data_IF_149246476212
#
_entry.id   IF_149246476212
#
_cell.length_a   1.000
_cell.length_b   1.000
_cell.length_c   1.000
_cell.angle_alpha   90.00
_cell.angle_beta   90.00
_cell.angle_gamma   90.00
#
_symmetry.space_group_name_H-M   'P 1'
#
loop_
_entity.id
_entity.type
_entity.pdbx_description
1 polymer ?
#
# COMPACT_ATOMS: atom_id res chain seq x y z
N UNK A 1 -27.35 -29.87 4.66
CA UNK A 1 -27.26 -28.99 5.42
C UNK A 1 -25.58 -29.15 5.55
N UNK A 2 -24.86 -28.47 5.20
CA UNK A 2 -23.70 -28.66 4.94
C UNK A 2 -23.30 -27.71 6.86
N UNK A 3 -22.55 -28.71 7.22
CA UNK A 3 -22.12 -27.66 8.72
C UNK A 3 -21.27 -26.34 8.16
N UNK A 4 -21.60 -24.79 8.47
CA UNK A 4 -20.61 -23.87 8.22
C UNK A 4 -19.58 -24.30 8.63
N UNK A 5 -18.29 -23.82 8.12
CA UNK A 5 -16.87 -23.78 8.94
C UNK A 5 -16.88 -23.27 10.09
N UNK A 6 -16.11 -23.18 11.29
CA UNK A 6 -16.26 -22.68 12.58
C UNK A 6 -15.27 -21.37 12.38
N UNK A 7 -14.37 -21.77 10.86
CA UNK A 7 -13.45 -20.55 10.93
C UNK A 7 -14.20 -19.80 9.21
N UNK A 8 -13.76 -18.09 9.50
CA UNK A 8 -14.12 -17.47 8.49
C UNK A 8 -13.01 -17.20 7.29
N UNK A 9 -12.98 -17.88 6.05
CA UNK A 9 -11.91 -18.12 5.43
C UNK A 9 -11.76 -16.05 4.94
N UNK A 10 -10.26 -15.91 4.72
CA UNK A 10 -9.72 -14.32 4.72
C UNK A 10 -9.11 -13.89 3.82
N UNK A 11 -9.45 -13.72 2.27
CA UNK A 11 -8.54 -13.11 1.37
C UNK A 11 -7.71 -11.76 1.50
N UNK A 12 -6.73 -11.69 2.16
CA UNK A 12 -5.44 -10.52 2.50
C UNK A 12 -4.99 -9.89 0.89
N UNK A 13 -5.20 -8.71 0.71
CA UNK A 13 -4.52 -7.93 -0.13
C UNK A 13 -3.19 -7.10 0.32
N UNK A 14 -2.19 -7.64 -0.18
CA UNK A 14 -1.20 -7.20 0.68
C UNK A 14 -0.33 -6.38 -0.01
N UNK A 15 1.42 -6.07 1.06
CA UNK A 15 2.31 -5.53 0.34
C UNK A 15 2.51 -4.10 0.82
N UNK A 16 1.76 -3.71 2.25
CA UNK A 16 1.78 -2.96 3.09
C UNK A 16 2.68 -3.68 4.49
N UNK A 17 2.80 -2.26 5.30
CA UNK A 17 3.23 -2.51 6.64
C UNK A 17 2.03 -2.75 7.64
N UNK A 18 0.84 -2.56 6.97
CA UNK A 18 -0.85 -2.70 7.60
C UNK A 18 -1.08 -4.12 7.50
N UNK A 19 -0.56 -5.07 6.25
CA UNK A 19 -0.95 -6.00 5.72
C UNK A 19 -0.22 -7.03 6.61
N UNK A 20 1.00 -6.65 6.74
CA UNK A 20 2.40 -7.74 7.53
C UNK A 20 1.89 -7.18 8.78
N UNK A 21 1.24 -6.36 9.99
CA UNK A 21 0.55 -6.07 10.69
C UNK A 21 -0.74 -7.11 10.90
N UNK A 22 -1.33 -6.88 10.00
CA UNK A 22 -2.95 -7.36 9.87
C UNK A 22 -2.69 -9.44 10.06
N UNK A 23 -1.64 -9.27 8.84
CA UNK A 23 -1.15 -11.01 8.64
C UNK A 23 -0.72 -11.70 10.20
N UNK A 24 0.22 -11.23 10.55
CA UNK A 24 0.60 -11.30 12.45
C UNK A 24 -0.78 -11.61 13.13
N UNK A 25 -1.85 -10.71 13.27
CA UNK A 25 -2.79 -11.13 14.30
C UNK A 25 -3.88 -12.15 13.75
N UNK A 26 -3.74 -12.07 12.52
CA UNK A 26 -5.14 -13.31 11.63
C UNK A 26 -3.89 -14.91 12.16
N UNK A 27 -2.81 -14.53 12.22
CA UNK A 27 -1.52 -16.09 12.42
C UNK A 27 -2.06 -16.29 13.99
N UNK A 28 -2.49 -15.43 14.60
CA UNK A 28 -2.45 -15.41 16.06
C UNK A 28 -4.26 -16.35 16.36
N UNK A 29 -4.82 -16.21 15.60
CA UNK A 29 -6.17 -15.95 15.80
C UNK A 29 -7.11 -16.91 14.64
N UNK A 30 -7.16 -18.49 15.99
CA UNK A 30 -7.87 -19.58 15.90
C UNK A 30 -9.28 -19.09 14.98
N UNK A 31 -10.38 -18.24 14.77
CA UNK A 31 -11.65 -18.10 14.14
C UNK A 31 -11.06 -17.70 12.37
N UNK A 32 -10.43 -17.24 11.68
CA UNK A 32 -9.79 -17.31 10.92
C UNK A 32 -8.65 -18.37 9.75
N UNK A 33 -9.27 -18.24 8.72
CA UNK A 33 -8.46 -19.11 7.47
C UNK A 33 -7.46 -18.01 6.74
N UNK A 34 -6.74 -17.43 7.06
CA UNK A 34 -6.47 -16.23 6.17
C UNK A 34 -5.52 -16.47 4.89
N UNK A 35 -5.76 -16.23 3.70
CA UNK A 35 -4.36 -16.59 3.05
C UNK A 35 -4.29 -14.85 2.15
N UNK A 36 -2.85 -14.55 2.61
CA UNK A 36 -2.12 -13.37 1.79
C UNK A 36 -1.77 -13.35 0.58
N UNK A 37 -2.13 -12.39 -0.19
CA UNK A 37 -1.68 -12.31 -1.39
C UNK A 37 -1.06 -10.84 -2.06
N UNK A 38 0.34 -11.86 -2.35
CA UNK A 38 1.39 -10.45 -2.59
C UNK A 38 1.13 -9.66 -4.51
N UNK A 39 1.60 -9.11 -4.78
CA UNK A 39 1.43 -8.88 -6.10
C UNK A 39 2.87 -9.07 -7.19
N UNK A 40 3.81 -8.98 -6.34
CA UNK A 40 4.92 -9.92 -6.78
C UNK A 40 6.16 -8.65 -7.48
N UNK A 41 5.82 -7.54 -6.47
CA UNK A 41 6.80 -6.24 -6.79
C UNK A 41 7.99 -6.27 -6.48
N UNK A 42 8.07 -6.89 -5.11
CA UNK A 42 9.71 -7.33 -4.43
C UNK A 42 10.20 -8.91 -5.25
N UNK A 43 11.34 -8.82 -5.55
CA UNK A 43 11.90 -10.22 -5.77
C UNK A 43 12.39 -11.16 -4.91
N UNK A 44 12.30 -10.30 -3.31
CA UNK A 44 12.60 -11.70 -2.66
C UNK A 44 11.63 -11.52 -1.41
N UNK A 45 10.57 -11.33 -1.53
CA UNK A 45 9.51 -10.59 -0.43
C UNK A 45 9.96 -11.97 0.70
N UNK A 46 9.64 -11.61 2.13
CA UNK A 46 10.00 -11.84 3.29
C UNK A 46 9.07 -12.92 3.35
N UNK A 47 9.84 -14.10 4.35
CA UNK A 47 8.52 -15.15 4.84
C UNK A 47 7.48 -14.50 5.63
N UNK A 48 6.34 -15.04 5.03
CA UNK A 48 4.99 -14.97 5.87
C UNK A 48 4.55 -15.43 7.07
N UNK A 49 3.74 -15.06 8.20
CA UNK A 49 3.37 -15.99 9.17
C UNK A 49 1.69 -16.49 8.89
N UNK A 50 1.30 -16.31 7.64
CA UNK A 50 -0.10 -17.26 7.33
C UNK A 50 0.53 -17.52 5.84
N UNK A 51 -0.23 -18.55 5.22
CA UNK A 51 -0.17 -18.63 4.21
C UNK A 51 -0.51 -18.04 2.56
N UNK A 52 0.49 -17.80 1.91
CA UNK A 52 0.46 -17.10 1.19
C UNK A 52 1.00 -17.23 -0.25
N UNK A 53 0.56 -16.25 -1.72
CA UNK A 53 0.73 -16.77 -2.93
C UNK A 53 1.26 -15.32 -3.46
N UNK A 54 1.80 -15.21 -4.64
CA UNK A 54 2.54 -14.18 -5.03
C UNK A 54 2.16 -14.14 -6.68
N UNK A 55 1.60 -12.83 -7.10
CA UNK A 55 1.04 -12.53 -8.65
C UNK A 55 -0.39 -12.50 -8.64
N UNK A 56 -0.18 -11.67 -9.70
CA UNK A 56 -1.92 -11.11 -10.30
C UNK A 56 -2.73 -12.28 -10.21
N UNK A 57 -4.33 -12.21 -10.08
CA UNK A 57 -5.38 -12.86 -10.29
C UNK A 57 -5.89 -12.63 -11.86
N UNK A 58 -5.26 -11.53 -12.67
CA UNK A 58 -5.74 -11.84 -14.35
C UNK A 58 -6.82 -10.73 -14.16
N UNK A 59 -7.09 -10.34 -13.28
CA UNK A 59 -7.69 -9.11 -13.55
C UNK A 59 -9.27 -9.73 -12.71
N UNK A 60 -10.24 -8.29 -12.85
CA UNK A 60 -11.20 -8.96 -11.99
C UNK A 60 -12.13 -10.34 -12.09
N UNK A 61 -12.30 -10.76 -13.23
CA UNK A 61 -12.87 -11.79 -13.45
C UNK A 61 -11.73 -13.27 -12.56
N UNK A 62 -9.95 -13.15 -12.89
CA UNK A 62 -9.29 -13.93 -12.15
C UNK A 62 -9.65 -13.73 -10.75
N UNK A 63 -9.64 -12.62 -10.66
CA UNK A 63 -9.99 -12.59 -9.19
C UNK A 63 -11.36 -13.36 -8.72
N UNK A 64 -12.45 -12.84 -9.05
CA UNK A 64 -13.94 -13.24 -8.73
C UNK A 64 -14.14 -14.86 -8.55
N UNK A 65 -13.12 -15.53 -9.58
CA UNK A 65 -13.14 -17.03 -9.72
C UNK A 65 -12.40 -17.15 -8.92
N UNK A 66 -10.94 -16.67 -8.43
CA UNK A 66 -9.99 -16.98 -6.87
C UNK A 66 -10.90 -17.45 -5.93
N UNK A 67 -11.87 -16.24 -5.72
CA UNK A 67 -12.84 -16.14 -4.65
C UNK A 67 -13.30 -16.94 -4.39
N UNK A 68 -14.24 -17.37 -5.43
CA UNK A 68 -15.43 -17.97 -5.28
C UNK A 68 -14.55 -19.93 -5.17
N UNK A 69 -13.21 -20.20 -5.91
CA UNK A 69 -12.55 -21.59 -5.59
C UNK A 69 -12.28 -21.59 -4.29
N UNK A 70 -11.36 -20.78 -3.82
CA UNK A 70 -10.92 -20.54 -2.43
C UNK A 70 -12.10 -20.58 -1.17
N UNK A 71 -13.52 -20.38 -1.69
CA UNK A 71 -14.42 -20.14 -1.59
C UNK A 71 -14.24 -19.18 -0.05
N UNK A 72 -13.39 -18.23 -0.49
CA UNK A 72 -13.37 -17.02 0.63
C UNK A 72 -14.93 -16.24 0.83
N UNK A 73 -14.54 -16.13 1.93
CA UNK A 73 -16.00 -14.97 2.78
C UNK A 73 -15.90 -13.80 3.59
N UNK A 74 -14.33 -13.29 3.30
CA UNK A 74 -13.98 -11.86 3.23
C UNK A 74 -12.98 -11.76 2.99
N UNK A 75 -12.77 -10.38 2.13
CA UNK A 75 -12.06 -9.66 1.25
C UNK A 75 -11.42 -8.60 2.26
N UNK A 76 -10.09 -8.26 2.01
CA UNK A 76 -9.26 -6.96 2.96
C UNK A 76 -8.40 -6.91 2.15
N UNK A 77 -8.47 -5.66 1.56
CA UNK A 77 -7.81 -5.14 0.88
C UNK A 77 -7.16 -3.72 1.50
N UNK A 78 -5.61 -4.45 1.73
CA UNK A 78 -4.25 -3.65 2.53
C UNK A 78 -3.44 -3.22 1.62
N UNK A 79 -3.42 -3.35 0.12
CA UNK A 79 -2.42 -3.07 -0.69
C UNK A 79 -1.98 -1.16 -0.13
N UNK A 80 -0.93 -0.80 -1.26
CA UNK A 80 -0.71 0.34 -1.19
C UNK A 80 -1.65 1.39 -1.51
N UNK A 81 -1.87 2.53 -1.07
CA UNK A 81 -2.78 3.68 -0.97
C UNK A 81 -2.72 4.11 -2.73
N UNK A 82 -1.80 3.78 -3.38
CA UNK A 82 -1.54 4.00 -5.08
C UNK A 82 -1.61 2.68 -6.17
N UNK A 83 -2.38 1.40 -5.14
CA UNK A 83 -2.64 0.25 -5.96
C UNK A 83 -4.05 0.14 -6.13
N UNK A 84 -4.38 1.98 -6.75
CA UNK A 84 -5.62 2.44 -7.46
C UNK A 84 -6.38 1.16 -8.47
N UNK A 85 -5.65 0.23 -9.21
CA UNK A 85 -6.19 -0.72 -10.04
C UNK A 85 -6.81 -1.64 -9.36
N UNK A 86 -5.89 -2.03 -8.21
CA UNK A 86 -5.89 -3.59 -7.11
C UNK A 86 -7.35 -3.49 -6.87
N UNK A 87 -7.48 -2.39 -6.06
CA UNK A 87 -8.48 -1.51 -5.39
C UNK A 87 -9.87 -1.40 -5.80
N UNK A 88 -9.92 -1.55 -7.78
CA UNK A 88 -11.18 -1.07 -8.50
C UNK A 88 -11.36 -2.64 -8.38
N UNK A 89 -10.27 -3.61 -9.16
CA UNK A 89 -10.53 -4.90 -9.06
C UNK A 89 -11.51 -5.99 -8.07
N UNK A 90 -10.58 -5.34 -6.53
CA UNK A 90 -11.28 -5.57 -5.63
C UNK A 90 -12.65 -5.73 -5.09
N UNK A 91 -13.15 -4.54 -5.67
CA UNK A 91 -14.33 -4.29 -5.41
C UNK A 91 -15.21 -4.96 -6.65
N UNK A 92 -14.62 -4.79 -7.73
CA UNK A 92 -15.89 -4.90 -8.95
C UNK A 92 -15.73 -6.42 -8.80
N UNK A 93 -14.62 -7.06 -8.08
CA UNK A 93 -14.93 -8.76 -7.98
C UNK A 93 -15.27 -9.58 -6.70
N UNK A 94 -15.40 -8.47 -5.87
CA UNK A 94 -15.92 -8.50 -4.20
C UNK A 94 -17.62 -9.12 -4.37
N UNK A 95 -18.33 -7.98 -5.37
CA UNK A 95 -19.53 -8.50 -5.49
C UNK A 95 -20.73 -8.44 -4.33
N UNK A 96 -21.31 -9.00 -3.78
CA UNK A 96 -21.61 -9.48 -2.38
C UNK A 96 -20.56 -9.98 -1.38
N UNK A 97 -19.79 -10.20 -1.36
CA UNK A 97 -18.47 -10.68 0.21
C UNK A 97 -18.70 -9.51 0.44
N UNK A 98 -18.22 -10.12 1.68
CA UNK A 98 -17.68 -8.43 2.76
C UNK A 98 -16.28 -7.69 2.16
N UNK A 99 -16.18 -6.53 1.76
CA UNK A 99 -15.23 -6.36 1.36
C UNK A 99 -14.76 -4.91 2.56
N UNK A 100 -13.62 -5.34 2.88
CA UNK A 100 -13.07 -3.64 4.18
C UNK A 100 -11.25 -3.40 3.11
N UNK A 101 -11.56 -2.26 3.14
CA UNK A 101 -10.01 -1.06 2.87
C UNK A 101 -9.09 -1.14 4.19
N UNK A 102 -8.05 -1.54 3.94
CA UNK A 102 -7.06 -0.98 5.09
C UNK A 102 -6.34 0.20 5.14
N UNK A 103 -6.55 1.26 4.88
CA UNK A 103 -6.02 2.18 4.87
C UNK A 103 -5.52 3.22 5.37
N UNK A 104 -4.32 3.78 6.00
CA UNK A 104 -3.31 4.18 6.74
C UNK A 104 -3.96 5.99 6.36
N UNK A 105 -3.82 6.79 7.50
CA UNK A 105 -3.87 8.16 7.14
C UNK A 105 -2.56 8.72 5.94
N UNK A 106 -3.07 9.99 4.95
CA UNK A 106 -2.18 10.55 4.65
C UNK A 106 -1.82 11.48 5.00
N UNK A 107 -0.40 11.78 4.15
CA UNK A 107 -0.02 12.86 5.19
C UNK A 107 -0.10 14.14 5.40
N UNK A 108 -0.50 15.10 6.58
CA UNK A 108 -0.53 16.59 5.86
C UNK A 108 0.11 16.92 6.11
N UNK A 109 0.43 18.29 5.27
CA UNK A 109 1.36 19.25 5.58
C UNK A 109 1.27 20.04 6.87
N UNK A 110 2.42 20.71 7.79
CA UNK A 110 2.58 20.96 8.65
C UNK A 110 2.75 22.57 7.85
N UNK A 111 2.16 24.50 8.76
CA UNK A 111 3.15 25.52 8.11
C UNK A 111 4.23 25.91 7.62
N UNK A 112 5.41 24.35 8.79
CA UNK A 112 6.73 24.89 8.11
C UNK A 112 7.05 23.78 6.76
N UNK A 113 6.38 22.91 6.18
CA UNK A 113 6.34 22.87 5.22
C UNK A 113 6.57 22.98 4.08
N UNK A 114 7.22 22.77 2.96
CA UNK A 114 7.15 23.20 1.36
C UNK A 114 6.36 22.32 0.51
N UNK A 115 5.57 22.10 0.70
CA UNK A 115 4.73 20.79 -0.17
C UNK A 115 4.45 21.40 -1.55
N UNK A 116 4.36 20.85 -2.82
CA UNK A 116 3.80 21.37 -3.60
C UNK A 116 3.31 20.00 -4.25
N UNK A 117 1.97 20.25 -3.83
CA UNK A 117 0.76 18.92 -4.60
C UNK A 117 0.80 18.95 -5.97
N UNK A 118 1.06 17.26 -6.68
CA UNK A 118 0.87 16.83 -8.20
C UNK A 118 -0.27 15.71 -8.27
N UNK A 119 -1.06 16.10 -9.13
CA UNK A 119 -1.88 14.98 -9.44
C UNK A 119 -1.20 13.83 -9.84
N UNK A 120 -0.06 13.36 -10.49
CA UNK A 120 0.54 12.85 -11.20
C UNK A 120 2.25 12.50 -11.34
N UNK A 121 2.92 11.75 -11.70
CA UNK A 121 4.31 11.75 -12.10
C UNK A 121 4.84 12.92 -13.48
N UNK A 122 4.12 12.90 -14.12
CA UNK A 122 4.03 14.02 -15.05
C UNK A 122 3.91 15.68 -14.45
N UNK A 123 2.97 15.88 -14.00
CA UNK A 123 3.24 17.33 -12.92
C UNK A 123 4.23 17.09 -12.05
N UNK A 124 4.94 15.84 -11.38
CA UNK A 124 5.91 16.16 -10.53
C UNK A 124 7.07 16.21 -11.31
N UNK A 125 7.45 15.57 -12.72
CA UNK A 125 8.48 15.86 -13.40
C UNK A 125 8.53 17.62 -13.90
N UNK A 126 7.57 17.74 -14.38
CA UNK A 126 7.15 19.15 -14.92
C UNK A 126 7.63 20.36 -13.51
N UNK A 127 7.06 19.97 -12.75
CA UNK A 127 7.17 20.80 -11.31
C UNK A 127 8.65 21.41 -10.95
N UNK A 128 10.03 20.35 -11.30
CA UNK A 128 11.34 20.60 -11.19
C UNK A 128 11.60 21.73 -11.77
N UNK A 129 10.66 22.39 -12.97
CA UNK A 129 11.59 23.67 -13.80
C UNK A 129 12.39 23.60 -14.39
N UNK A 130 13.03 24.02 -15.58
CA UNK A 130 14.19 23.78 -16.58
C UNK A 130 15.80 23.84 -15.20
N UNK A 131 15.65 24.85 -14.80
CA UNK A 131 16.96 24.79 -13.66
C UNK A 131 17.63 23.34 -13.28
N UNK A 132 18.71 23.22 -13.60
CA UNK A 132 19.34 21.80 -12.96
C UNK A 132 19.80 22.21 -11.02
N UNK A 133 18.66 20.75 -11.03
CA UNK A 133 18.46 20.41 -9.28
C UNK A 133 19.18 19.16 -9.00
N UNK A 134 19.96 18.89 -7.88
CA UNK A 134 19.52 17.54 -7.01
C UNK A 134 18.76 16.73 -6.45
N UNK A 135 17.64 16.11 -7.27
CA UNK A 135 16.10 15.66 -7.27
C UNK A 135 16.50 13.62 -6.10
N UNK A 136 15.67 13.32 -5.25
CA UNK A 136 15.59 12.55 -4.42
C UNK A 136 13.90 12.04 -5.07
N UNK A 137 14.10 10.94 -5.76
CA UNK A 137 12.86 10.38 -6.03
C UNK A 137 12.83 9.27 -5.04
N UNK A 138 11.75 9.12 -4.21
CA UNK A 138 11.30 7.99 -3.74
C UNK A 138 10.07 7.70 -3.96
N UNK A 139 9.88 7.08 -5.43
CA UNK A 139 8.71 6.88 -6.05
C UNK A 139 8.97 5.16 -6.81
N UNK A 140 8.00 4.10 -6.91
CA UNK A 140 7.88 3.09 -7.68
C UNK A 140 8.98 2.93 -8.88
N UNK A 141 9.75 2.13 -9.20
CA UNK A 141 10.22 1.71 -10.51
C UNK A 141 9.46 2.20 -12.21
N UNK A 142 7.90 1.98 -11.72
CA UNK A 142 7.25 2.17 -13.15
C UNK A 142 6.78 3.24 -12.89
N UNK A 143 7.01 4.32 -12.13
CA UNK A 143 6.86 5.82 -12.32
C UNK A 143 7.98 6.76 -12.74
N UNK A 144 9.20 5.85 -12.93
CA UNK A 144 10.44 6.51 -13.35
C UNK A 144 10.20 7.02 -14.45
N UNK A 145 9.71 6.85 -15.69
CA UNK A 145 9.58 7.26 -17.19
C UNK A 145 9.52 8.89 -17.30
N UNK A 146 8.28 9.48 -16.28
CA UNK A 146 8.15 10.76 -16.62
C UNK A 146 9.89 11.41 -16.83
N UNK A 147 10.87 11.24 -15.64
CA UNK A 147 11.71 12.09 -15.10
C UNK A 147 12.84 11.63 -16.42
N UNK A 148 12.59 10.44 -16.97
CA UNK A 148 13.79 10.30 -18.13
C UNK A 148 13.08 11.72 -19.52
N UNK A 149 12.31 11.92 -19.29
CA UNK A 149 11.76 13.06 -20.33
C UNK A 149 12.31 15.03 -19.81
N UNK A 150 13.10 14.43 -18.66
CA UNK A 150 13.96 15.52 -17.82
C UNK A 150 15.28 15.91 -17.24
N UNK A 151 15.61 15.19 -18.60
CA UNK A 151 17.18 14.98 -18.62
C UNK A 151 18.36 15.72 -17.35
N UNK A 152 17.91 17.13 -17.60
CA UNK A 152 18.89 18.28 -16.80
C UNK A 152 19.14 18.16 -15.55
N UNK A 153 18.35 17.22 -14.65
CA UNK A 153 18.32 17.18 -13.07
C UNK A 153 19.38 16.23 -13.01
N UNK A 154 19.86 15.91 -11.81
CA UNK A 154 20.86 14.90 -11.13
C UNK A 154 19.65 13.83 -10.21
N UNK A 155 19.21 12.85 -10.79
CA UNK A 155 18.43 12.18 -9.84
C UNK A 155 19.36 10.96 -9.34
N UNK A 156 18.57 10.87 -7.72
CA UNK A 156 18.87 9.85 -6.82
C UNK A 156 17.85 9.46 -6.54
N UNK A 157 17.94 8.08 -6.81
CA UNK A 157 16.40 6.87 -6.94
C UNK A 157 16.91 6.11 -5.84
N UNK A 158 15.86 6.41 -4.71
CA UNK A 158 15.78 5.22 -3.65
C UNK A 158 14.90 3.99 -3.87
N UNK A 159 15.25 2.62 -3.93
CA UNK A 159 14.10 1.68 -4.66
C UNK A 159 14.48 0.27 -3.50
N UNK A 160 13.22 -0.50 -3.12
CA UNK A 160 13.60 -1.62 -2.03
C UNK A 160 14.66 -2.15 -3.35
N UNK A 161 14.12 -2.59 -4.91
CA UNK A 161 14.54 -3.51 -5.80
C UNK A 161 15.55 -2.85 -6.78
N UNK A 162 17.08 -2.59 -7.35
CA UNK A 162 17.82 -1.78 -8.67
C UNK A 162 16.38 -1.78 -9.78
N UNK A 163 15.50 -0.70 -9.85
CA UNK A 163 15.05 -0.57 -11.20
C UNK A 163 15.68 -1.35 -12.13
N UNK A 164 14.47 -1.50 -13.28
CA UNK A 164 15.31 -1.58 -14.62
C UNK A 164 15.67 -1.13 -15.33
N UNK A 165 16.61 -0.82 -15.81
CA UNK A 165 17.67 0.17 -16.48
C UNK A 165 17.28 0.87 -17.18
N UNK A 166 15.90 0.64 -18.08
CA UNK A 166 15.64 1.19 -19.25
C UNK A 166 14.66 2.41 -18.56
N UNK A 167 14.31 1.93 -17.38
CA UNK A 167 13.57 3.25 -16.82
C UNK A 167 14.27 4.01 -15.94
N UNK A 168 15.43 4.28 -15.88
CA UNK A 168 15.79 4.94 -15.22
C UNK A 168 16.50 6.09 -15.92
N UNK A 169 16.51 7.21 -15.33
CA UNK A 169 16.96 8.91 -16.14
C UNK A 169 18.35 8.67 -16.54
N UNK A 170 19.01 8.71 -17.38
CA UNK A 170 20.16 9.17 -17.79
C UNK A 170 21.06 9.42 -16.68
N UNK A 171 22.63 9.00 -16.35
CA UNK A 171 23.20 9.50 -15.33
C UNK A 171 22.58 9.46 -13.72
N UNK A 172 21.60 8.75 -13.30
CA UNK A 172 21.05 8.64 -11.84
C UNK A 172 21.69 7.77 -11.33
N UNK A 173 21.98 8.11 -9.85
CA UNK A 173 22.20 7.49 -8.82
C UNK A 173 20.99 6.24 -7.83
N UNK A 174 21.76 5.09 -7.93
CA UNK A 174 20.64 4.14 -7.31
C UNK A 174 21.10 4.02 -5.59
N UNK A 175 19.87 3.97 -5.16
CA UNK A 175 20.63 3.54 -3.90
C UNK A 175 19.43 2.74 -3.46
N UNK A 176 19.69 1.01 -3.12
CA UNK A 176 18.71 0.09 -2.96
C UNK A 176 18.87 0.45 -0.77
N UNK A 177 17.66 0.42 -0.58
CA UNK A 177 17.02 0.37 0.48
C UNK A 177 15.99 0.13 1.12
N UNK A 178 15.45 -0.36 2.34
CA UNK A 178 14.00 -0.58 2.94
C UNK A 178 13.97 -0.42 3.65
N UNK A 179 13.33 0.47 4.49
CA UNK A 179 12.76 1.07 5.35
C UNK A 179 12.11 0.25 6.58
N UNK A 180 12.15 0.39 8.06
CA UNK A 180 11.94 1.94 8.09
C UNK A 180 13.06 3.00 8.03
N UNK A 181 13.01 4.08 7.75
CA UNK A 181 14.06 5.06 7.87
C UNK A 181 13.60 6.06 9.04
N UNK A 182 15.09 6.19 9.86
CA UNK A 182 14.97 7.13 11.27
C UNK A 182 15.37 8.68 10.39
N UNK A 183 15.14 9.63 11.37
CA UNK A 183 15.41 10.69 11.12
C UNK A 183 16.48 11.26 10.86
N UNK A 184 17.75 10.24 11.41
CA UNK A 184 19.27 10.62 11.27
C UNK A 184 19.44 9.91 10.23
N UNK A 185 19.13 8.93 9.66
CA UNK A 185 19.32 8.19 7.91
C UNK A 185 19.25 9.08 7.07
N UNK A 186 17.62 9.68 7.21
CA UNK A 186 17.33 10.76 5.99
C UNK A 186 18.48 11.97 6.15
N UNK A 187 18.14 12.52 7.04
CA UNK A 187 19.24 14.02 7.43
C UNK A 187 20.99 13.52 7.00
N UNK A 188 21.24 12.67 6.95
CA UNK A 188 22.47 11.85 6.18
C UNK A 188 21.92 12.15 4.95
N UNK A 189 21.20 11.47 4.74
CA UNK A 189 21.26 11.26 3.15
C UNK A 189 20.96 12.35 2.04
N UNK A 190 20.06 13.07 2.98
CA UNK A 190 19.64 14.31 2.37
C UNK A 190 20.99 15.59 2.10
N UNK A 191 21.91 15.31 3.32
CA UNK A 191 22.88 15.88 3.58
C UNK A 191 23.99 15.66 2.38
N UNK A 192 24.65 14.05 2.56
CA UNK A 192 25.30 13.56 1.59
C UNK A 192 25.09 14.06 0.22
N UNK A 193 24.18 13.39 -0.44
CA UNK A 193 23.40 14.11 -1.96
C UNK A 193 23.03 15.21 -2.40
N UNK A 194 23.40 16.40 -1.27
CA UNK A 194 22.94 17.56 -1.37
C UNK A 194 21.82 17.70 -1.99
N UNK A 195 20.96 17.14 -1.57
CA UNK A 195 19.27 16.81 -2.28
C UNK A 195 18.25 18.39 -2.01
N UNK A 196 18.19 18.77 -3.02
CA UNK A 196 17.47 19.86 -3.40
C UNK A 196 15.82 20.04 -3.39
N UNK A 197 15.55 18.92 -3.88
CA UNK A 197 13.99 18.71 -3.60
C UNK A 197 13.60 17.32 -3.39
N UNK A 198 12.46 16.92 -3.53
CA UNK A 198 12.29 15.59 -3.01
C UNK A 198 11.30 15.49 -3.46
N UNK A 199 10.95 14.43 -4.63
CA UNK A 199 9.75 13.72 -5.43
C UNK A 199 9.23 12.56 -4.63
N UNK A 200 8.05 12.38 -3.81
CA UNK A 200 7.20 11.26 -3.05
C UNK A 200 5.74 11.21 -3.48
N UNK A 201 4.98 9.92 -2.76
CA UNK A 201 3.42 9.75 -3.02
C UNK A 201 3.33 9.88 -1.57
N UNK A 202 1.94 10.77 -1.77
CA UNK A 202 1.34 10.86 -0.19
C UNK A 202 1.06 9.17 0.38
N UNK A 203 2.10 8.86 0.85
CA UNK A 203 1.76 7.11 1.21
C UNK A 203 1.55 7.16 2.63
N UNK A 204 1.55 8.30 2.93
CA UNK A 204 0.88 8.15 4.80
C UNK A 204 2.15 7.32 5.52
N UNK A 205 1.11 6.92 6.55
CA UNK A 205 1.63 6.06 7.65
C UNK A 205 3.47 6.69 8.18
N UNK A 206 4.01 5.90 9.06
CA UNK A 206 5.24 6.40 9.54
C UNK A 206 6.58 5.82 9.08
N UNK A 207 6.28 4.91 8.24
CA UNK A 207 7.39 4.03 8.16
C UNK A 207 8.63 4.58 7.53
N UNK A 208 7.82 5.89 6.61
CA UNK A 208 8.93 6.77 5.37
C UNK A 208 8.76 8.37 5.49
N UNK A 209 7.99 8.62 6.35
CA UNK A 209 7.60 9.90 7.12
C UNK A 209 9.25 10.56 7.44
N UNK A 210 9.91 10.12 7.90
CA UNK A 210 10.91 10.70 8.25
C UNK A 210 11.91 11.86 7.52
N UNK A 211 11.94 11.38 5.80
CA UNK A 211 12.05 11.97 5.06
C UNK A 211 11.68 13.96 4.74
N UNK A 212 10.39 13.67 5.58
CA UNK A 212 9.26 15.18 5.13
C UNK A 212 10.05 15.43 6.35
N UNK A 213 9.93 14.93 7.77
CA UNK A 213 10.77 15.95 8.91
C UNK A 213 11.87 16.39 8.08
N UNK A 214 13.06 15.12 7.53
CA UNK A 214 14.12 15.90 7.56
C UNK A 214 14.49 17.10 6.48
N UNK A 215 13.33 16.89 5.20
CA UNK A 215 12.79 18.10 4.56
C UNK A 215 12.16 19.21 4.80
N UNK A 216 11.71 19.16 5.85
CA UNK A 216 11.35 20.45 6.28
C UNK A 216 12.58 20.80 7.86
N UNK A 217 13.44 20.77 7.71
CA UNK A 217 14.18 21.00 9.19
C UNK A 217 15.63 21.77 8.07
N UNK A 218 15.58 21.61 7.00
CA UNK A 218 16.54 21.81 5.78
C UNK A 218 16.20 23.05 4.52
N UNK A 219 14.40 23.08 5.03
CA UNK A 219 13.88 23.82 4.04
C UNK A 219 13.41 23.13 2.69
N UNK A 220 13.87 22.14 2.41
CA UNK A 220 14.24 21.89 0.70
C UNK A 220 12.14 21.34 0.72
N UNK A 221 12.19 21.83 -0.68
CA UNK A 221 10.70 21.22 -1.21
C UNK A 221 10.33 20.13 -1.71
N UNK A 222 9.08 19.72 -1.38
CA UNK A 222 8.78 18.26 -1.48
C UNK A 222 7.62 18.62 -2.64
N UNK A 223 7.96 17.76 -3.89
CA UNK A 223 6.75 17.20 -4.71
C UNK A 223 5.92 15.89 -4.51
N UNK A 224 4.51 16.35 -3.94
CA UNK A 224 3.29 15.62 -3.23
C UNK A 224 2.79 14.98 -3.81
N UNK A 225 2.91 13.96 -5.18
CA UNK A 225 1.84 12.82 -5.66
C UNK A 225 0.76 12.87 -4.49
N UNK A 226 -0.81 13.20 -5.39
CA UNK A 226 -1.62 12.79 -4.23
C UNK A 226 -2.06 11.58 -4.77
N UNK A 227 -3.06 11.06 -3.03
CA UNK A 227 -3.59 9.62 -3.62
C UNK A 227 -4.69 9.78 -4.99
N UNK A 228 -4.81 8.42 -5.60
CA UNK A 228 -5.98 8.65 -6.56
C UNK A 228 -7.37 8.30 -5.76
N UNK A 229 -8.43 9.30 -6.37
CA UNK A 229 -9.91 9.00 -6.25
C UNK A 229 -9.90 7.53 -5.98
N UNK A 230 -10.64 7.07 -4.68
CA UNK A 230 -11.05 5.49 -5.22
C UNK A 230 -12.16 5.28 -4.54
N UNK A 231 -12.92 4.49 -5.18
CA UNK A 231 -14.57 4.52 -4.94
C UNK A 231 -14.72 4.07 -3.77
N UNK A 232 -15.96 4.70 -3.25
CA UNK A 232 -16.80 4.36 -2.18
C UNK A 232 -16.28 2.89 -1.29
N UNK A 233 -15.82 2.64 -0.29
CA UNK A 233 -15.45 1.28 0.43
C UNK A 233 -15.44 1.58 1.61
N UNK A 234 -15.63 0.48 2.65
CA UNK A 234 -15.31 0.48 4.31
C UNK A 234 -14.37 0.19 3.99
N UNK A 235 -13.84 1.31 5.18
CA UNK A 235 -12.48 1.49 5.40
C UNK A 235 -12.26 1.65 6.95
N UNK A 236 -11.08 1.18 7.32
CA UNK A 236 -10.23 1.22 8.57
C UNK A 236 -9.16 1.68 8.72
N UNK A 237 -8.25 2.32 9.29
CA UNK A 237 -7.08 3.15 9.30
C UNK A 237 -5.66 1.75 9.52
N UNK A 238 -6.29 1.04 10.32
CA UNK A 238 -5.00 -0.09 10.74
C UNK A 238 -5.00 -1.59 11.06
N UNK A 239 -4.49 -2.27 11.36
CA UNK A 239 -4.76 -3.51 11.21
C UNK A 239 -5.48 -3.77 12.95
N UNK A 240 -5.44 -2.92 13.61
CA UNK A 240 -6.32 -3.72 14.91
C UNK A 240 -7.54 -3.56 14.45
N UNK A 241 -7.97 -2.54 13.84
CA UNK A 241 -10.03 -2.10 13.60
C UNK A 241 -10.40 -2.68 12.47
N UNK A 242 -9.18 -3.33 11.99
CA UNK A 242 -9.21 -4.31 10.46
C UNK A 242 -9.57 -5.83 11.12
N UNK A 243 -9.09 -6.21 12.45
CA UNK A 243 -9.45 -7.42 13.27
C UNK A 243 -10.73 -7.10 14.01
N UNK A 244 -11.44 -6.02 14.33
CA UNK A 244 -12.18 -5.71 14.90
C UNK A 244 -13.68 -6.13 14.30
N UNK A 245 -13.15 -5.50 12.92
CA UNK A 245 -14.47 -5.30 11.40
C UNK A 245 -14.40 -7.18 11.28
N UNK A 246 -13.20 -7.93 11.17
CA UNK A 246 -13.21 -9.37 10.64
C UNK A 246 -13.73 -10.48 12.07
N UNK A 247 -13.69 -9.73 13.44
CA UNK A 247 -14.35 -10.46 14.38
C UNK A 247 -16.08 -10.08 13.89
N UNK A 248 -16.75 -9.16 13.62
CA UNK A 248 -17.89 -8.91 13.95
C UNK A 248 -18.04 -9.62 12.49
N UNK A 249 -18.15 -9.71 11.41
CA UNK A 249 -18.10 -10.44 10.33
C UNK A 249 -18.28 -11.86 10.84
N UNK A 250 -17.48 -12.31 11.58
CA UNK A 250 -17.13 -13.72 11.83
C UNK A 250 -18.59 -14.02 13.12
N UNK A 251 -18.45 -13.38 13.98
CA UNK A 251 -19.67 -13.48 14.82
C UNK A 251 -21.26 -12.94 14.00
N UNK A 252 -21.35 -12.44 13.17
CA UNK A 252 -22.67 -12.51 11.93
C UNK A 252 -22.94 -13.21 11.38
N UNK A 253 -21.72 -14.55 10.65
CA UNK A 253 -21.71 -15.60 10.30
C UNK A 253 -21.99 -16.85 11.21
N UNK A 254 -21.82 -16.70 12.63
CA UNK A 254 -22.04 -17.89 13.34
C UNK A 254 -23.75 -17.68 13.99
N UNK A 255 -24.29 -16.22 14.27
CA UNK A 255 -25.99 -15.81 14.73
C UNK A 255 -26.64 -16.62 13.76
N UNK A 256 -26.93 -16.88 12.96
CA UNK A 256 -27.67 -17.13 11.89
C UNK A 256 -28.23 -18.46 12.26
N UNK A 257 -27.88 -18.83 13.66
CA UNK A 257 -28.42 -20.38 13.53
C UNK A 257 -29.46 -20.06 14.57
N UNK A 258 -30.19 -19.00 15.06
CA UNK A 258 -31.40 -19.05 16.51
C UNK A 258 -32.25 -20.08 16.24
N UNK A 259 -32.56 -21.24 17.34
CA UNK A 259 -33.32 -22.19 17.03
C UNK A 259 -34.79 -22.03 17.13
N UNK A 260 -35.34 -21.80 16.35
CA UNK A 260 -36.74 -21.83 16.46
C UNK A 260 -37.69 -22.55 17.80
N UNK A 261 -37.84 -22.03 18.18
CA UNK A 261 -38.41 -23.01 19.42
C UNK A 261 -40.34 -22.86 19.10
N UNK A 262 -39.96 -24.62 19.06
CA UNK A 262 -41.22 -25.24 18.64
C UNK A 262 -42.54 -24.31 19.65
N UNK A 263 -43.26 -23.67 18.96
CA UNK A 263 -44.44 -23.30 19.79
C UNK A 263 -45.65 -24.39 19.51
N UNK A 264 -45.30 -25.04 20.86
CA UNK A 264 -46.57 -25.83 21.66
C UNK A 264 -47.66 -25.01 21.34
N UNK A 265 -48.83 -25.35 20.33
CA UNK A 265 -50.06 -25.29 20.27
C UNK A 265 -50.95 -26.60 21.42
#
# INVERSE_FOLDING_TARGET
>A
MGKRSSTLRVLLLGGTTEASALARLLAADGRFEPTLSLAGVTRAPRPQPIPWRIGGFGGVEGLRRYLAEAGIEALVDATHPFAAQMTRHAIAAAGTLKLLRVERPAWTPCPADHWLPVPDMQAAAQALGPAPRRVLLTIGQKELAPFRETPGHHYIIRSVDPPEPALVPPGAEIITATGPFSLQEERALLARHAIQVIVTKNSGGSATAAKLAAARERGIPVVVMQRPSAPAVERVADAAAAMEWLGAVWERGQGGAAPLEPRLG
#
